data_IF_207823565724
#
_entry.id   IF_207823565724
#
_cell.length_a   1.000
_cell.length_b   1.000
_cell.length_c   1.000
_cell.angle_alpha   90.00
_cell.angle_beta   90.00
_cell.angle_gamma   90.00
#
_symmetry.space_group_name_H-M   'P 1'
#
loop_
_entity.id
_entity.type
_entity.pdbx_description
1 polymer ?
#
# COMPACT_ATOMS: atom_id res chain seq x y z
N UNK A 1 -3.74 -19.99 5.64
CA UNK A 1 -3.59 -20.22 4.04
C UNK A 1 -5.08 -19.50 2.95
N UNK A 2 -4.68 -19.00 1.86
CA UNK A 2 -5.77 -18.65 1.01
C UNK A 2 -5.58 -19.32 -0.44
N UNK A 3 -6.89 -19.58 -0.85
CA UNK A 3 -7.17 -20.68 -2.31
C UNK A 3 -7.33 -19.06 -2.81
N UNK A 4 -6.45 -19.17 -4.12
CA UNK A 4 -6.57 -18.36 -5.29
C UNK A 4 -8.28 -18.87 -6.20
N UNK A 5 -8.69 -18.01 -6.78
CA UNK A 5 -9.47 -18.84 -8.03
C UNK A 5 -8.69 -19.77 -9.07
N UNK A 6 -7.96 -19.69 -9.09
CA UNK A 6 -6.86 -20.40 -9.89
C UNK A 6 -6.24 -21.74 -9.45
N UNK A 7 -6.77 -22.29 -8.12
CA UNK A 7 -6.69 -23.26 -7.44
C UNK A 7 -5.44 -23.13 -7.24
N UNK A 8 -4.72 -22.40 -6.96
CA UNK A 8 -3.23 -22.22 -6.01
C UNK A 8 -4.12 -21.76 -4.29
N UNK A 9 -2.61 -22.53 -3.39
CA UNK A 9 -2.99 -22.52 -2.43
C UNK A 9 -1.59 -21.21 -1.96
N UNK A 10 -1.50 -20.28 -1.41
CA UNK A 10 -0.45 -19.60 -0.66
C UNK A 10 -0.75 -18.91 0.60
N UNK A 11 0.35 -18.68 1.60
CA UNK A 11 0.12 -18.12 2.56
C UNK A 11 -0.13 -16.75 2.84
N UNK A 12 -0.68 -17.03 4.01
CA UNK A 12 -2.28 -15.81 3.92
C UNK A 12 -1.81 -15.13 5.15
N UNK A 13 -1.88 -15.78 6.60
CA UNK A 13 -1.52 -15.30 7.73
C UNK A 13 -1.06 -16.33 9.16
N UNK A 14 -0.62 -16.20 10.05
CA UNK A 14 0.49 -17.32 10.53
C UNK A 14 1.28 -17.11 10.57
N UNK A 15 2.53 -16.93 11.68
CA UNK A 15 3.95 -17.29 11.98
C UNK A 15 4.33 -18.69 12.63
N UNK A 16 4.96 -19.55 12.44
CA UNK A 16 5.41 -20.23 12.92
C UNK A 16 6.54 -19.64 13.97
N UNK A 17 6.25 -20.22 15.63
CA UNK A 17 7.29 -19.19 15.96
C UNK A 17 8.60 -20.15 15.86
N UNK A 18 9.64 -19.56 16.33
CA UNK A 18 11.56 -19.90 16.11
C UNK A 18 10.96 -21.12 17.90
N UNK A 19 10.03 -20.84 18.80
CA UNK A 19 10.32 -21.66 19.97
C UNK A 19 8.55 -21.83 20.38
N UNK A 20 8.22 -22.73 20.99
CA UNK A 20 7.04 -23.35 21.00
C UNK A 20 6.28 -21.89 22.11
N UNK A 21 5.91 -20.88 21.42
CA UNK A 21 4.81 -19.77 22.32
C UNK A 21 3.81 -20.62 22.96
N UNK A 22 3.53 -21.83 22.67
CA UNK A 22 2.48 -22.37 23.04
C UNK A 22 2.74 -23.47 24.15
N UNK A 23 3.49 -23.42 24.35
CA UNK A 23 4.02 -24.49 25.96
C UNK A 23 5.04 -23.17 26.50
N UNK A 24 4.88 -23.12 28.03
CA UNK A 24 5.67 -22.35 28.96
C UNK A 24 6.99 -22.75 29.02
N UNK A 25 8.12 -22.81 27.62
CA UNK A 25 9.68 -22.35 27.91
C UNK A 25 9.70 -21.20 28.04
N UNK A 26 10.85 -20.82 28.10
CA UNK A 26 11.52 -19.43 28.65
C UNK A 26 11.87 -18.91 27.54
N UNK A 27 10.75 -17.68 26.79
CA UNK A 27 10.48 -17.87 25.56
C UNK A 27 10.08 -16.60 25.21
N UNK A 28 10.73 -15.24 24.96
CA UNK A 28 10.27 -13.93 25.06
C UNK A 28 9.95 -14.11 23.38
N UNK A 29 8.58 -14.90 23.30
CA UNK A 29 7.39 -14.40 22.26
C UNK A 29 7.91 -13.19 21.27
N UNK A 30 7.73 -12.92 20.54
CA UNK A 30 7.83 -11.20 20.09
C UNK A 30 6.67 -10.30 20.85
N UNK A 31 7.14 -9.57 21.35
CA UNK A 31 6.33 -8.82 21.97
C UNK A 31 5.63 -7.56 20.80
N UNK A 32 4.39 -7.23 21.13
CA UNK A 32 3.52 -6.20 20.17
C UNK A 32 4.52 -5.19 20.11
N UNK A 33 5.37 -4.99 19.37
CA UNK A 33 5.93 -3.58 18.78
C UNK A 33 4.88 -2.83 18.39
N UNK A 34 5.01 -1.41 18.65
CA UNK A 34 3.98 -0.25 17.98
C UNK A 34 3.44 -0.62 16.46
N UNK A 35 4.54 -1.13 15.72
CA UNK A 35 4.10 -1.52 13.87
C UNK A 35 3.20 -2.67 13.98
N UNK A 36 2.78 -1.81 13.09
CA UNK A 36 1.22 -2.92 12.64
C UNK A 36 1.90 -3.99 12.10
N UNK A 37 1.67 -5.68 12.98
CA UNK A 37 2.40 -6.91 12.10
C UNK A 37 1.90 -7.05 10.96
N UNK A 38 2.76 -7.23 10.03
CA UNK A 38 2.55 -8.18 8.99
C UNK A 38 1.37 -9.00 9.49
N UNK A 39 0.45 -9.48 8.66
CA UNK A 39 -0.09 -10.88 8.45
C UNK A 39 0.53 -12.10 8.69
N UNK A 40 1.50 -12.29 8.05
CA UNK A 40 2.71 -13.34 7.73
C UNK A 40 3.43 -13.62 8.83
N UNK A 41 3.43 -12.40 9.51
CA UNK A 41 4.51 -12.79 10.73
C UNK A 41 3.53 -12.48 12.06
N UNK A 42 2.23 -12.54 11.84
CA UNK A 42 1.22 -12.65 13.46
C UNK A 42 1.11 -14.46 13.81
N UNK A 43 1.92 -14.17 14.96
CA UNK A 43 1.21 -15.74 15.80
C UNK A 43 -0.11 -15.91 16.15
N UNK A 44 -0.37 -17.06 15.63
CA UNK A 44 -1.84 -17.81 16.21
C UNK A 44 -1.67 -18.76 17.09
N UNK A 45 -2.13 -18.74 18.28
CA UNK A 45 -2.40 -19.44 18.73
C UNK A 45 -3.74 -20.53 18.81
N UNK A 46 -4.72 -20.51 19.04
CA UNK A 46 -5.91 -21.19 18.71
C UNK A 46 -7.04 -20.42 18.19
N UNK A 47 -7.10 -20.82 16.63
CA UNK A 47 -7.99 -20.55 15.72
C UNK A 47 -9.15 -21.11 15.90
N UNK A 48 -10.48 -20.64 16.27
CA UNK A 48 -11.59 -21.34 16.35
C UNK A 48 -12.71 -20.88 15.47
N UNK A 49 -12.42 -19.59 14.78
CA UNK A 49 -13.58 -19.22 13.66
C UNK A 49 -12.89 -18.14 13.00
N UNK A 50 -13.39 -18.23 11.67
CA UNK A 50 -12.97 -17.11 10.45
C UNK A 50 -14.42 -16.64 9.81
N UNK A 51 -14.23 -15.46 9.56
CA UNK A 51 -15.12 -14.66 8.50
C UNK A 51 -14.70 -14.01 8.11
N UNK A 52 -15.52 -13.35 6.41
CA UNK A 52 -14.86 -12.27 5.74
C UNK A 52 -15.67 -10.81 5.39
N UNK A 53 -15.76 -9.98 5.75
CA UNK A 53 -16.50 -9.19 6.10
C UNK A 53 -16.51 -8.04 3.90
N UNK A 54 -17.72 -7.99 3.59
CA UNK A 54 -17.81 -7.16 2.27
C UNK A 54 -16.96 -6.78 2.17
N UNK A 55 -16.00 -5.47 2.83
CA UNK A 55 -15.25 -5.27 2.37
C UNK A 55 -13.53 -5.85 2.42
N UNK A 56 -13.72 -7.58 2.37
CA UNK A 56 -12.56 -7.81 2.69
C UNK A 56 -11.53 -8.29 3.76
N UNK A 57 -11.46 -7.47 4.32
CA UNK A 57 -10.89 -7.95 5.92
C UNK A 57 -11.30 -9.14 6.34
N UNK A 58 -10.67 -9.96 6.78
CA UNK A 58 -10.66 -11.66 7.44
C UNK A 58 -10.73 -11.01 8.69
N UNK A 59 -11.79 -11.73 9.59
CA UNK A 59 -11.39 -11.49 10.64
C UNK A 59 -11.42 -13.31 11.48
N UNK A 60 -10.17 -13.44 12.66
CA UNK A 60 -9.73 -14.06 13.08
C UNK A 60 -9.82 -14.62 14.47
N UNK A 61 -10.83 -15.13 15.16
CA UNK A 61 -10.94 -15.47 16.36
C UNK A 61 -10.33 -16.71 16.91
N UNK A 62 -9.33 -15.55 17.81
CA UNK A 62 -8.49 -16.70 18.61
C UNK A 62 -8.62 -16.79 19.89
N UNK A 63 -8.51 -18.16 20.23
CA UNK A 63 -9.11 -18.36 21.59
C UNK A 63 -8.19 -18.54 22.45
N UNK A 64 -6.76 -19.02 22.21
CA UNK A 64 -5.24 -18.78 23.24
C UNK A 64 -5.22 -17.24 23.53
N UNK A 65 -5.42 -16.69 22.64
CA UNK A 65 -4.84 -15.07 22.90
C UNK A 65 -6.05 -14.00 23.05
N UNK A 66 -7.01 -14.66 23.27
CA UNK A 66 -8.71 -14.32 23.80
C UNK A 66 -8.93 -12.84 22.66
N UNK A 67 -8.62 -12.99 21.27
CA UNK A 67 -8.61 -11.78 20.60
C UNK A 67 -9.32 -12.34 19.53
N UNK A 68 -9.78 -11.13 18.96
CA UNK A 68 -10.27 -11.06 17.76
C UNK A 68 -9.37 -10.18 16.63
N UNK A 69 -8.28 -11.14 16.00
CA UNK A 69 -7.61 -10.39 15.16
C UNK A 69 -8.23 -9.79 13.67
N UNK A 70 -8.06 -8.69 13.00
CA UNK A 70 -8.46 -8.48 11.54
C UNK A 70 -7.42 -8.43 10.56
N UNK A 71 -7.19 -9.26 9.72
CA UNK A 71 -6.39 -8.39 8.72
C UNK A 71 -6.81 -8.12 7.77
N UNK A 72 -6.55 -6.95 7.52
CA UNK A 72 -6.99 -6.04 6.37
C UNK A 72 -5.76 -5.66 5.49
N UNK A 73 -5.77 -4.93 3.79
CA UNK A 73 -4.95 -4.62 2.94
C UNK A 73 -4.50 -3.80 3.75
N UNK A 74 -3.15 -3.49 3.57
CA UNK A 74 -2.42 -2.24 4.11
C UNK A 74 -2.46 -0.69 3.23
N UNK A 75 -3.43 -0.09 3.15
CA UNK A 75 -3.51 1.38 2.53
C UNK A 75 -2.76 2.34 3.47
N UNK A 76 -1.65 3.05 3.19
CA UNK A 76 -1.13 4.04 3.74
C UNK A 76 -2.09 4.71 4.50
N UNK A 77 -2.00 5.75 5.61
CA UNK A 77 -3.12 6.89 5.95
C UNK A 77 -2.45 7.87 5.09
N UNK A 78 -4.09 8.61 4.78
CA UNK A 78 -3.40 9.80 4.14
C UNK A 78 -2.87 11.18 5.35
N UNK A 79 -2.25 11.89 4.62
CA UNK A 79 -1.54 13.17 5.10
C UNK A 79 -2.98 14.07 5.58
N UNK A 80 -2.46 15.21 6.39
CA UNK A 80 -3.01 16.33 6.46
C UNK A 80 -3.87 16.50 5.05
N UNK A 81 -3.21 16.56 4.01
CA UNK A 81 -3.35 17.01 2.79
C UNK A 81 -4.96 15.82 2.04
N UNK A 82 -4.89 15.00 2.80
CA UNK A 82 -5.40 13.73 2.26
C UNK A 82 -4.67 12.96 0.86
N UNK A 83 -3.83 13.56 1.01
CA UNK A 83 -2.82 13.09 0.17
C UNK A 83 -2.03 11.44 0.67
N UNK A 84 -1.54 10.05 -0.08
CA UNK A 84 -1.71 8.98 0.75
C UNK A 84 0.20 9.04 -0.16
N UNK A 85 1.08 8.28 0.73
CA UNK A 85 2.62 8.57 0.59
C UNK A 85 2.97 6.63 0.72
N UNK A 86 3.67 6.32 -0.47
CA UNK A 86 3.76 4.86 -0.62
C UNK A 86 5.48 4.91 -1.17
N UNK A 87 6.11 4.61 0.01
CA UNK A 87 7.18 4.14 -0.18
C UNK A 87 7.65 2.96 -0.71
N UNK A 88 9.03 3.25 -1.71
CA UNK A 88 9.54 2.13 -2.57
C UNK A 88 10.90 2.16 -2.45
N UNK A 89 11.66 1.72 -1.00
CA UNK A 89 13.17 1.47 -0.88
C UNK A 89 13.62 0.86 -1.99
N UNK A 90 13.14 0.44 -2.57
CA UNK A 90 14.33 -0.81 -3.72
C UNK A 90 14.96 0.68 -4.48
N UNK A 91 14.06 1.18 -5.24
CA UNK A 91 14.82 2.65 -6.12
C UNK A 91 15.14 3.88 -5.21
N UNK A 92 14.95 3.66 -4.01
CA UNK A 92 14.94 5.13 -2.44
C UNK A 92 13.93 6.30 -3.14
N UNK A 93 12.43 5.97 -3.77
CA UNK A 93 11.96 6.75 -3.69
C UNK A 93 10.67 6.76 -3.22
N UNK A 94 9.65 7.38 -3.32
CA UNK A 94 8.35 7.87 -2.49
C UNK A 94 7.28 8.37 -3.58
N UNK A 95 6.01 7.67 -4.03
CA UNK A 95 5.02 8.03 -4.54
C UNK A 95 4.00 8.82 -3.60
N UNK A 96 3.34 9.64 -3.85
CA UNK A 96 2.14 10.26 -3.52
C UNK A 96 1.23 10.52 -4.34
N UNK A 97 0.04 10.06 -4.11
CA UNK A 97 -1.09 10.20 -4.60
C UNK A 97 -2.13 10.59 -3.67
N UNK A 98 -3.12 11.46 -4.16
CA UNK A 98 -3.90 12.82 -3.72
C UNK A 98 -4.91 11.59 -3.31
N UNK A 99 -5.92 12.27 -2.51
CA UNK A 99 -7.77 11.60 -2.81
C UNK A 99 -8.45 10.83 -3.68
N UNK A 100 -8.11 11.28 -5.06
CA UNK A 100 -8.22 10.64 -5.96
C UNK A 100 -7.72 9.65 -6.66
N UNK A 101 -6.70 9.05 -6.35
CA UNK A 101 -5.81 7.77 -6.69
C UNK A 101 -4.95 8.63 -7.34
N UNK A 102 -5.15 9.81 -7.65
CA UNK A 102 -3.83 10.15 -8.98
C UNK A 102 -2.17 10.45 -8.02
N UNK A 103 -1.26 9.50 -8.94
CA UNK A 103 0.08 9.84 -8.72
C UNK A 103 0.58 11.33 -9.06
N UNK A 104 0.53 12.42 -7.99
CA UNK A 104 0.86 13.42 -7.87
C UNK A 104 2.48 13.99 -7.66
N UNK A 105 3.12 13.21 -7.42
CA UNK A 105 4.34 13.15 -6.99
C UNK A 105 5.52 12.67 -6.67
N UNK A 106 6.58 12.20 -7.44
CA UNK A 106 7.65 11.26 -6.56
C UNK A 106 8.51 11.96 -6.36
N UNK A 107 8.71 11.33 -5.09
CA UNK A 107 9.92 12.27 -4.34
C UNK A 107 11.66 11.18 -4.02
N UNK A 108 12.42 11.62 -4.04
CA UNK A 108 13.46 10.85 -2.94
C UNK A 108 13.36 10.31 -1.75
N UNK A 109 13.27 8.99 -1.09
CA UNK A 109 12.83 8.51 -0.24
C UNK A 109 13.38 9.24 1.22
N UNK A 110 14.53 9.17 1.02
CA UNK A 110 15.69 9.76 1.63
C UNK A 110 15.88 11.69 2.10
N UNK A 111 15.83 12.53 0.84
CA UNK A 111 15.36 14.08 1.01
C UNK A 111 14.64 14.72 0.44
N UNK A 112 13.33 13.77 0.52
CA UNK A 112 12.44 14.55 0.27
C UNK A 112 12.24 15.43 -0.72
N UNK A 113 13.07 15.27 -2.06
CA UNK A 113 13.22 16.20 -2.93
C UNK A 113 12.05 15.56 -4.45
N UNK A 114 11.48 16.06 -4.90
CA UNK A 114 10.67 15.88 -6.08
C UNK A 114 12.18 15.65 -7.33
N UNK A 115 11.26 15.05 -7.31
CA UNK A 115 12.22 14.18 -8.94
C UNK A 115 11.18 13.98 -9.81
N UNK A 116 9.91 13.59 -9.52
CA UNK A 116 9.10 13.79 -10.49
C UNK A 116 7.55 14.76 -9.84
N UNK A 117 7.38 15.68 -10.59
CA UNK A 117 5.71 16.05 -10.67
C UNK A 117 4.50 15.92 -11.96
N UNK A 118 3.20 15.57 -11.54
CA UNK A 118 2.18 14.79 -12.29
C UNK A 118 1.15 16.13 -12.25
N UNK A 119 0.44 16.67 -13.25
CA UNK A 119 -0.61 17.44 -13.87
C UNK A 119 -1.33 16.71 -14.40
N UNK A 120 -2.97 16.86 -13.46
CA UNK A 120 -4.13 16.51 -13.99
C UNK A 120 -4.96 17.53 -14.55
N UNK A 121 -5.74 17.03 -15.80
CA UNK A 121 -6.65 17.96 -16.48
C UNK A 121 -7.74 18.73 -15.50
N UNK A 122 -8.09 17.59 -14.45
CA UNK A 122 -9.07 18.13 -13.66
C UNK A 122 -8.60 17.41 -11.86
N UNK A 123 -9.18 18.21 -10.98
CA UNK A 123 -8.74 17.99 -9.87
C UNK A 123 -10.07 16.76 -9.09
N UNK A 124 -10.60 15.78 -9.87
CA UNK A 124 -11.27 14.54 -9.57
C UNK A 124 -10.96 13.48 -10.15
N UNK A 125 -11.62 11.88 -9.75
CA UNK A 125 -11.21 10.84 -10.25
C UNK A 125 -11.32 10.58 -11.60
N UNK A 126 -11.96 11.52 -12.79
CA UNK A 126 -12.21 11.65 -13.84
C UNK A 126 -10.82 12.68 -14.54
N UNK A 127 -10.17 12.72 -13.96
CA UNK A 127 -8.84 13.57 -14.19
C UNK A 127 -8.24 12.82 -15.21
N UNK A 128 -7.13 13.38 -16.25
CA UNK A 128 -6.29 12.77 -17.18
C UNK A 128 -5.02 13.51 -17.01
N UNK A 129 -3.85 12.70 -17.11
CA UNK A 129 -2.47 13.07 -17.02
C UNK A 129 -2.21 14.14 -18.15
N UNK A 130 -1.87 15.26 -17.81
CA UNK A 130 -1.84 16.52 -18.92
C UNK A 130 -0.25 16.90 -18.69
N UNK A 131 0.46 16.69 -17.67
CA UNK A 131 1.98 16.95 -17.67
C UNK A 131 2.99 15.98 -16.23
N UNK A 132 3.92 15.93 -17.38
CA UNK A 132 5.20 15.52 -16.63
C UNK A 132 6.28 16.35 -16.32
N UNK A 133 6.56 17.26 -15.32
CA UNK A 133 7.59 18.01 -15.16
C UNK A 133 8.98 17.29 -14.51
N UNK A 134 10.62 16.82 -14.73
CA UNK A 134 11.75 15.95 -13.65
C UNK A 134 11.95 17.81 -12.88
N UNK A 135 12.79 16.86 -12.19
CA UNK A 135 13.93 18.19 -11.65
C UNK A 135 14.17 18.94 -12.01
N UNK A 136 14.81 18.83 -13.03
CA UNK A 136 15.42 19.57 -13.70
C UNK A 136 14.59 20.64 -14.71
N UNK A 137 13.26 20.45 -14.43
CA UNK A 137 12.44 21.20 -15.19
C UNK A 137 12.09 20.99 -16.89
N UNK A 138 12.21 19.66 -17.40
CA UNK A 138 11.98 19.45 -18.81
C UNK A 138 10.37 18.69 -18.58
N UNK A 139 10.13 18.75 -19.31
CA UNK A 139 8.26 18.80 -19.30
C UNK A 139 8.06 17.77 -20.56
N UNK A 140 7.22 16.65 -20.10
CA UNK A 140 6.21 16.31 -21.04
C UNK A 140 4.98 16.30 -21.20
N UNK A 141 4.74 16.79 -21.85
CA UNK A 141 2.89 17.41 -21.89
C UNK A 141 1.74 16.34 -22.99
N UNK A 142 0.93 15.96 -22.47
CA UNK A 142 0.18 14.75 -23.12
C UNK A 142 -1.49 15.75 -23.60
N UNK A 143 -1.45 16.31 -24.77
CA UNK A 143 -2.57 16.95 -25.54
C UNK A 143 -3.31 16.06 -25.98
N UNK A 144 -4.75 16.42 -26.08
CA UNK A 144 -5.51 15.30 -25.77
C UNK A 144 -6.66 16.24 -27.10
N UNK A 145 -7.15 15.65 -27.63
CA UNK A 145 -9.03 16.03 -28.51
C UNK A 145 -9.92 16.23 -27.40
N UNK A 146 -11.28 16.78 -28.30
CA UNK A 146 -12.60 16.71 -27.87
C UNK A 146 -13.10 15.65 -26.93
N UNK A 147 -12.99 14.48 -27.31
CA UNK A 147 -13.05 12.87 -27.11
C UNK A 147 -12.15 12.67 -25.94
N UNK A 148 -10.89 13.43 -25.41
CA UNK A 148 -10.02 12.89 -24.21
C UNK A 148 -9.58 11.78 -24.32
N UNK A 149 -9.28 11.53 -26.06
CA UNK A 149 -8.13 10.50 -26.42
C UNK A 149 -6.95 11.48 -26.48
N UNK A 150 -5.22 10.92 -26.01
CA UNK A 150 -4.19 11.27 -26.50
C UNK A 150 -4.46 11.90 -27.92
N UNK A 151 -3.89 12.99 -28.22
CA UNK A 151 -3.74 13.35 -29.57
C UNK A 151 -1.90 13.22 -30.40
N UNK A 152 -1.48 14.15 -28.86
CA UNK A 152 0.06 14.37 -28.89
C UNK A 152 0.46 13.92 -28.10
N UNK A 153 1.94 13.83 -27.57
CA UNK A 153 2.67 13.94 -26.93
C UNK A 153 3.74 15.12 -27.44
N UNK A 154 3.98 15.84 -26.71
CA UNK A 154 5.09 17.02 -26.58
C UNK A 154 6.02 16.95 -25.26
N UNK A 155 7.73 16.69 -25.96
CA UNK A 155 8.42 17.02 -24.95
C UNK A 155 8.97 18.49 -25.25
N UNK A 156 9.37 19.20 -24.41
CA UNK A 156 10.43 20.51 -23.83
C UNK A 156 11.28 20.17 -23.19
N UNK A 157 11.95 20.99 -23.00
CA UNK A 157 13.22 21.02 -22.47
C UNK A 157 13.06 22.19 -21.64
N UNK A 158 14.16 22.59 -20.70
CA UNK A 158 13.73 23.94 -20.04
C UNK A 158 14.45 25.54 -21.13
#
# INVERSE_FOLDING_TARGET
MELTPSGQLRHFAGAKPDCGCVDNDDCTCPAEDDKIPLSTTTVLGLVSAITVSPEGVVHVADQKALKILSFRHHLPDDDQDGDFKVAYPRTNELYVFNRHGHHIETQDLVTGRTLYSFLYSKNTSFGRLSKVTDSSGNKVMFLRDYNSAVSQVSAKDR
#
